data_IF_903018241921
#
_entry.id   IF_903018241921
#
_cell.length_a   1.000
_cell.length_b   1.000
_cell.length_c   1.000
_cell.angle_alpha   90.00
_cell.angle_beta   90.00
_cell.angle_gamma   90.00
#
_symmetry.space_group_name_H-M   'P 1'
#
loop_
_entity.id
_entity.type
_entity.pdbx_description
1 polymer ?
#
# COMPACT_ATOMS: atom_id res chain seq x y z
N UNK A 1 -12.63 1.52 13.14
CA UNK A 1 -12.03 0.28 12.30
C UNK A 1 -11.53 1.14 11.11
N UNK A 2 -10.66 0.27 11.18
CA UNK A 2 -9.80 0.83 9.74
C UNK A 2 -8.60 -0.06 9.31
N UNK A 3 -8.34 0.09 8.18
CA UNK A 3 -6.77 -0.86 7.68
C UNK A 3 -5.48 0.38 7.62
N UNK A 4 -4.42 -0.05 7.69
CA UNK A 4 -3.32 1.14 7.65
C UNK A 4 -2.03 0.30 7.01
N UNK A 5 -0.92 0.76 6.83
CA UNK A 5 0.12 0.10 5.70
C UNK A 5 1.01 0.99 5.66
N UNK A 6 2.18 0.79 6.53
CA UNK A 6 3.31 1.51 6.54
C UNK A 6 3.79 1.23 4.86
N UNK A 7 4.52 2.22 4.50
CA UNK A 7 5.15 2.22 3.06
C UNK A 7 6.47 1.63 3.30
N UNK A 8 7.14 1.66 4.11
CA UNK A 8 8.53 1.49 4.67
C UNK A 8 8.56 -0.16 4.75
N UNK A 9 7.08 -1.11 5.52
CA UNK A 9 7.52 -2.39 5.39
C UNK A 9 7.35 -2.83 3.79
N UNK A 10 7.15 -2.11 2.80
CA UNK A 10 6.95 -2.52 1.14
C UNK A 10 8.87 -2.67 0.67
N UNK A 11 9.51 -1.63 1.97
CA UNK A 11 11.02 -1.59 1.37
C UNK A 11 12.09 -0.64 0.75
N UNK A 12 10.71 0.74 1.42
CA UNK A 12 11.11 1.81 0.38
C UNK A 12 11.62 2.38 1.51
N UNK A 13 12.03 3.53 1.24
CA UNK A 13 12.70 4.54 2.31
C UNK A 13 11.85 5.47 2.20
N UNK A 14 10.97 5.23 2.97
CA UNK A 14 9.55 6.08 3.38
C UNK A 14 8.72 5.70 4.39
N UNK A 15 8.50 6.95 4.88
CA UNK A 15 7.93 7.27 6.14
C UNK A 15 6.59 7.52 6.09
N UNK A 16 6.07 7.29 5.25
CA UNK A 16 4.76 7.79 5.18
C UNK A 16 3.97 6.49 5.86
N UNK A 17 2.89 6.66 6.13
CA UNK A 17 1.71 5.59 6.94
C UNK A 17 0.86 5.88 6.69
N UNK A 18 0.08 4.84 5.43
CA UNK A 18 -1.46 4.96 4.84
C UNK A 18 -2.55 4.33 5.84
N UNK A 19 -3.53 5.16 5.58
CA UNK A 19 -4.82 4.69 6.49
C UNK A 19 -5.93 4.83 5.75
N UNK A 20 -6.73 3.92 5.73
CA UNK A 20 -8.76 4.06 5.42
C UNK A 20 -9.02 3.25 6.46
N UNK A 21 -10.35 3.67 5.83
CA UNK A 21 -11.54 2.79 6.90
C UNK A 21 -11.75 1.45 6.16
N UNK A 22 -11.44 1.35 4.44
CA UNK A 22 -12.02 0.10 4.05
C UNK A 22 -10.81 0.07 3.08
N UNK A 23 -10.58 -1.40 2.60
CA UNK A 23 -9.44 -1.92 1.79
C UNK A 23 -9.47 -1.70 0.72
N UNK A 24 -10.62 -1.36 -0.01
CA UNK A 24 -10.83 -0.58 -1.08
C UNK A 24 -9.98 0.78 -1.43
N UNK A 25 -10.64 1.57 -0.50
CA UNK A 25 -9.92 2.73 -0.24
C UNK A 25 -8.34 3.00 0.50
N UNK A 26 -8.04 1.64 0.86
CA UNK A 26 -6.64 1.63 1.39
C UNK A 26 -5.67 1.27 -0.08
N UNK A 27 -6.49 0.34 -0.78
CA UNK A 27 -5.50 -0.16 -1.61
C UNK A 27 -5.35 0.94 -3.08
N UNK A 28 -6.65 2.32 -2.63
CA UNK A 28 -6.31 3.06 -4.10
C UNK A 28 -5.21 4.27 -3.19
N UNK A 29 -5.26 4.16 -1.95
CA UNK A 29 -4.55 5.26 -1.62
C UNK A 29 -2.76 4.37 -1.76
N UNK A 30 -2.95 3.25 -1.88
CA UNK A 30 -1.38 3.07 -1.86
C UNK A 30 -1.00 2.96 -3.04
N UNK A 31 -2.13 3.00 -4.27
CA UNK A 31 -1.45 2.69 -5.63
C UNK A 31 -1.29 4.53 -6.30
N UNK A 32 -1.63 5.19 -5.64
CA UNK A 32 -1.67 6.31 -6.00
C UNK A 32 -0.63 7.07 -4.75
N UNK A 33 0.52 6.46 -3.85
CA UNK A 33 1.29 6.37 -3.04
C UNK A 33 2.15 6.05 -3.82
N UNK A 34 1.78 4.95 -4.47
CA UNK A 34 3.48 4.32 -5.27
C UNK A 34 3.33 5.07 -6.56
N UNK A 35 2.45 5.16 -7.35
CA UNK A 35 2.39 6.41 -8.81
C UNK A 35 3.51 7.18 -8.35
N UNK A 36 2.59 8.35 -7.32
CA UNK A 36 3.27 9.78 -7.24
C UNK A 36 4.85 9.78 -6.65
N UNK A 37 4.60 9.00 -5.80
CA UNK A 37 5.84 8.54 -4.83
C UNK A 37 7.27 7.61 -5.21
N UNK A 38 6.57 6.86 -5.87
CA UNK A 38 7.56 6.00 -6.04
C UNK A 38 7.76 5.47 -7.65
N UNK A 39 6.95 6.14 -8.25
CA UNK A 39 6.96 6.16 -9.58
C UNK A 39 6.77 4.31 -9.98
N UNK A 40 5.71 3.66 -8.98
CA UNK A 40 4.73 2.37 -9.55
C UNK A 40 4.09 2.29 -9.44
N UNK A 41 3.24 1.94 -10.27
CA UNK A 41 2.09 1.13 -11.16
C UNK A 41 1.26 -0.19 -10.15
N UNK A 42 0.57 -0.14 -9.65
CA UNK A 42 -0.15 -1.20 -8.58
C UNK A 42 -0.92 -2.12 -9.98
N UNK A 43 -1.29 -1.84 -10.99
CA UNK A 43 -1.84 -2.59 -11.91
C UNK A 43 -0.74 -3.34 -12.72
N UNK A 44 0.45 -2.95 -12.77
CA UNK A 44 1.97 -3.48 -13.63
C UNK A 44 2.22 -4.67 -12.88
N UNK A 45 1.90 -4.36 -11.50
CA UNK A 45 2.51 -5.45 -10.59
C UNK A 45 2.35 -7.18 -10.65
N UNK A 46 2.79 -8.12 -10.90
CA UNK A 46 2.81 -9.12 -10.43
C UNK A 46 1.78 -9.20 -9.83
N UNK A 47 0.70 -10.68 -9.34
CA UNK A 47 -0.01 -10.65 -8.60
C UNK A 47 0.97 -11.50 -6.93
N UNK A 48 2.46 -12.08 -7.02
CA UNK A 48 2.87 -12.31 -6.01
C UNK A 48 3.19 -11.27 -5.21
N UNK A 49 3.72 -9.70 -5.89
CA UNK A 49 3.94 -8.97 -5.59
C UNK A 49 2.31 -8.16 -4.71
N UNK A 50 1.74 -8.34 -5.34
CA UNK A 50 0.43 -7.62 -4.91
C UNK A 50 -0.19 -8.17 -3.41
N UNK A 51 0.10 -9.52 -3.57
CA UNK A 51 -0.24 -10.26 -2.22
C UNK A 51 0.92 -9.99 -0.99
N UNK A 52 2.12 -10.01 -1.36
CA UNK A 52 2.76 -9.25 -0.56
C UNK A 52 2.65 -8.11 -0.02
N UNK A 53 2.11 -7.19 -0.88
CA UNK A 53 1.92 -6.08 -0.30
C UNK A 53 0.31 -5.83 0.66
N UNK A 54 -0.73 -6.71 0.23
CA UNK A 54 -2.02 -6.89 1.41
C UNK A 54 -1.54 -7.38 2.78
N UNK A 55 -0.15 -8.44 2.32
CA UNK A 55 0.14 -9.19 3.65
C UNK A 55 0.52 -7.88 4.99
N UNK A 56 1.12 -6.83 4.44
CA UNK A 56 1.62 -5.78 5.45
C UNK A 56 0.50 -5.05 5.54
N UNK A 57 -1.12 -5.12 4.86
CA UNK A 57 -1.93 -4.23 5.79
C UNK A 57 -2.30 -4.76 6.84
N UNK A 58 -2.13 -3.65 8.19
CA UNK A 58 -2.79 -4.07 9.11
C UNK A 58 -3.99 -3.32 9.77
N UNK A 59 -4.78 -4.26 9.73
CA UNK A 59 -6.27 -3.84 10.44
C UNK A 59 -5.91 -3.27 11.84
N UNK A 60 -6.96 -1.71 12.06
CA UNK A 60 -6.73 -1.30 13.01
C UNK A 60 -7.92 -2.04 14.14
#
# INVERSE_FOLDING_TARGET
MGYTMACKDTGTDCDTVLRAETMDDLQKKIAEHGKSAHNMDLASMPEEQKKGLMSLIKQD
#
